data_IF_263098783095
#
_entry.id   IF_263098783095
#
_cell.length_a   1.000
_cell.length_b   1.000
_cell.length_c   1.000
_cell.angle_alpha   90.00
_cell.angle_beta   90.00
_cell.angle_gamma   90.00
#
_symmetry.space_group_name_H-M   'P 1'
#
loop_
_entity.id
_entity.type
_entity.pdbx_description
1 polymer ?
#
# COMPACT_ATOMS: atom_id res chain seq x y z
N UNK A 1 -20.95 42.90 8.58
CA UNK A 1 -19.90 42.54 7.41
C UNK A 1 -19.23 43.56 6.88
N UNK A 2 -18.12 43.31 7.31
CA UNK A 2 -16.90 44.53 6.54
C UNK A 2 -15.61 43.80 5.96
N UNK A 3 -15.84 44.11 4.54
CA UNK A 3 -14.62 43.47 3.46
C UNK A 3 -13.36 43.48 3.99
N UNK A 4 -12.67 42.80 4.01
CA UNK A 4 -11.15 42.58 4.52
C UNK A 4 -10.30 43.47 3.64
N UNK A 5 -9.58 44.30 4.66
CA UNK A 5 -8.52 45.31 4.43
C UNK A 5 -7.30 44.38 3.55
N UNK A 6 -7.37 44.31 2.22
CA UNK A 6 -6.59 43.87 1.73
C UNK A 6 -4.98 44.28 2.44
N UNK A 7 -4.28 43.11 2.98
CA UNK A 7 -2.72 43.31 2.83
C UNK A 7 -2.12 43.05 1.49
N UNK A 8 -1.64 44.27 1.06
CA UNK A 8 -1.30 44.55 -0.43
C UNK A 8 -0.17 43.26 -0.65
N UNK A 9 -0.31 42.42 -1.75
CA UNK A 9 1.05 41.40 -1.55
C UNK A 9 1.97 41.86 -1.89
N UNK A 10 2.81 41.50 -0.88
CA UNK A 10 4.32 41.10 -0.91
C UNK A 10 4.73 41.20 -2.80
N UNK A 11 5.76 42.22 -3.16
CA UNK A 11 6.30 42.30 -4.51
C UNK A 11 6.70 41.03 -4.93
N UNK A 12 5.78 40.46 -6.08
CA UNK A 12 6.19 39.26 -6.67
C UNK A 12 7.75 38.95 -7.71
N UNK A 13 8.46 39.75 -6.93
CA UNK A 13 9.99 39.18 -7.98
C UNK A 13 10.76 38.86 -7.51
N UNK A 14 10.36 38.07 -6.46
CA UNK A 14 11.80 37.09 -5.98
C UNK A 14 11.08 35.66 -5.04
N UNK A 15 10.43 35.35 -5.77
CA UNK A 15 9.53 34.44 -4.78
C UNK A 15 10.32 33.42 -5.63
N UNK A 16 11.44 32.30 -5.05
CA UNK A 16 12.00 31.10 -5.30
C UNK A 16 10.10 30.16 -5.24
N UNK A 17 10.47 29.33 -6.89
CA UNK A 17 9.60 28.61 -7.20
C UNK A 17 10.04 27.33 -7.81
N UNK A 18 11.12 27.30 -7.75
CA UNK A 18 11.75 26.04 -7.77
C UNK A 18 11.21 24.65 -7.12
N UNK A 19 10.79 25.09 -6.02
CA UNK A 19 9.98 23.83 -5.50
C UNK A 19 10.70 22.48 -4.97
N UNK A 20 12.27 23.01 -4.35
CA UNK A 20 13.07 22.01 -4.61
C UNK A 20 13.27 21.61 -2.78
N UNK A 21 12.07 22.27 -1.97
CA UNK A 21 12.08 21.81 -0.60
C UNK A 21 13.25 22.86 -0.32
N UNK A 22 13.57 24.08 -0.33
CA UNK A 22 14.62 24.44 0.01
C UNK A 22 13.73 26.15 0.65
N UNK A 23 12.87 26.71 0.13
CA UNK A 23 12.33 28.03 0.48
C UNK A 23 10.95 28.06 0.99
N UNK A 24 10.91 28.52 1.83
CA UNK A 24 9.90 28.94 2.70
C UNK A 24 9.09 30.14 2.20
N UNK A 25 8.07 30.26 1.62
CA UNK A 25 7.53 32.03 0.89
C UNK A 25 6.02 31.79 1.55
N UNK A 26 5.89 33.53 1.05
CA UNK A 26 4.16 33.47 1.19
C UNK A 26 3.40 32.62 0.36
N UNK A 27 2.57 31.92 1.22
CA UNK A 27 1.06 31.08 0.35
C UNK A 27 0.68 31.56 -0.75
N UNK A 28 0.63 33.16 -0.47
CA UNK A 28 -0.17 33.93 -1.54
C UNK A 28 0.64 34.33 -2.88
N UNK A 29 1.83 34.67 -3.18
CA UNK A 29 2.99 34.67 -3.42
C UNK A 29 3.24 33.30 -4.60
N UNK A 30 3.18 32.40 -3.77
CA UNK A 30 3.46 31.09 -4.27
C UNK A 30 2.16 30.29 -5.06
N UNK A 31 0.62 30.44 -4.35
CA UNK A 31 -0.24 30.49 -5.54
C UNK A 31 -0.64 31.21 -6.72
N UNK A 32 -0.06 32.53 -6.60
CA UNK A 32 -0.06 33.24 -7.88
C UNK A 32 0.69 32.79 -9.04
N UNK A 33 2.09 32.68 -8.22
CA UNK A 33 3.15 32.40 -9.35
C UNK A 33 2.76 30.60 -10.14
N UNK A 34 1.93 30.17 -8.98
CA UNK A 34 1.61 28.70 -9.73
C UNK A 34 -0.04 28.65 -10.73
N UNK A 35 -0.59 29.39 -10.67
CA UNK A 35 -1.71 29.68 -10.94
C UNK A 35 -2.36 29.16 -12.42
N UNK A 36 -1.06 28.72 -12.85
CA UNK A 36 -1.35 28.53 -14.77
C UNK A 36 -0.33 27.00 -14.47
N UNK A 37 0.44 26.80 -13.77
CA UNK A 37 1.59 25.52 -14.02
C UNK A 37 0.33 24.61 -13.79
N UNK A 38 0.93 23.11 -14.31
CA UNK A 38 0.35 22.02 -14.07
C UNK A 38 0.71 21.41 -12.74
N UNK A 39 -0.43 20.68 -12.46
CA UNK A 39 0.01 20.00 -11.08
C UNK A 39 0.90 18.91 -10.88
N UNK A 40 1.35 18.71 -9.79
CA UNK A 40 2.87 17.33 -9.47
C UNK A 40 3.17 17.25 -8.30
N UNK A 41 3.42 15.81 -8.40
CA UNK A 41 3.32 15.09 -7.08
C UNK A 41 4.55 15.61 -6.38
N UNK A 42 4.42 15.76 -4.70
CA UNK A 42 5.36 16.45 -3.66
C UNK A 42 4.79 16.33 -2.12
N UNK A 43 5.73 17.04 -1.87
CA UNK A 43 5.47 17.22 -0.22
C UNK A 43 5.43 19.18 -0.13
N UNK A 44 4.51 19.26 0.39
CA UNK A 44 4.29 20.62 1.16
C UNK A 44 4.39 20.68 2.95
N UNK A 45 5.15 21.62 3.41
CA UNK A 45 4.94 22.24 4.74
C UNK A 45 4.10 23.69 4.92
N UNK A 46 3.58 23.30 5.79
CA UNK A 46 2.57 24.95 6.18
C UNK A 46 3.04 25.02 7.48
N UNK A 47 3.09 26.83 7.40
CA UNK A 47 3.70 27.82 8.34
C UNK A 47 2.46 28.78 8.68
N UNK A 48 2.65 29.10 10.24
CA UNK A 48 1.58 30.25 10.22
C UNK A 48 2.90 31.55 10.19
N UNK A 49 1.79 32.52 10.46
CA UNK A 49 2.52 33.83 10.14
C UNK A 49 4.13 34.21 11.22
N UNK A 50 4.25 33.40 11.91
CA UNK A 50 5.52 33.41 12.92
C UNK A 50 6.31 32.29 11.77
N UNK A 51 6.29 31.60 10.74
CA UNK A 51 6.83 30.85 10.37
C UNK A 51 7.66 29.53 11.40
N UNK A 52 6.66 29.55 12.12
CA UNK A 52 6.25 27.91 13.20
C UNK A 52 5.78 26.83 12.45
N UNK A 53 6.01 25.77 12.03
CA UNK A 53 5.61 24.69 11.30
C UNK A 53 4.10 24.21 12.02
N UNK A 54 3.32 24.24 11.08
CA UNK A 54 2.15 23.90 11.72
C UNK A 54 1.49 22.47 11.46
N UNK A 55 1.71 22.38 9.76
CA UNK A 55 1.31 20.58 9.17
C UNK A 55 2.36 20.59 7.98
N UNK A 56 2.20 19.12 7.70
CA UNK A 56 3.53 18.53 6.32
C UNK A 56 2.01 17.84 5.75
N UNK A 57 2.21 17.91 4.79
CA UNK A 57 1.52 17.11 4.10
C UNK A 57 2.08 16.38 2.55
N UNK A 58 1.64 15.61 1.88
CA UNK A 58 2.04 15.27 0.40
C UNK A 58 0.71 15.03 -0.48
N UNK A 59 1.10 15.15 -1.80
CA UNK A 59 -0.03 14.74 -3.06
C UNK A 59 0.68 14.55 -3.93
N UNK A 60 -0.11 13.90 -5.01
CA UNK A 60 -0.11 13.75 -6.38
C UNK A 60 -0.63 15.34 -6.84
N UNK A 61 -0.77 15.84 -6.58
CA UNK A 61 -1.71 17.46 -6.57
C UNK A 61 -1.25 18.40 -5.41
N UNK A 62 -0.48 18.70 -6.01
CA UNK A 62 0.58 19.32 -4.87
C UNK A 62 -0.23 20.84 -4.52
N UNK A 63 -0.18 21.78 -5.92
CA UNK A 63 -0.79 22.80 -6.53
C UNK A 63 -2.47 22.80 -5.70
N UNK A 64 -2.71 22.10 -5.83
CA UNK A 64 -4.60 22.02 -5.47
C UNK A 64 -4.71 21.55 -3.98
N UNK A 65 -3.82 20.81 -3.20
CA UNK A 65 -3.68 20.68 -2.42
C UNK A 65 -3.28 21.58 -1.48
N UNK A 66 -2.14 22.77 -1.40
CA UNK A 66 -2.34 23.52 -0.82
C UNK A 66 -3.24 24.77 -0.86
N UNK A 67 -3.74 24.96 -2.06
CA UNK A 67 -4.55 25.64 -2.29
C UNK A 67 -6.35 25.46 -1.34
N UNK A 68 -6.43 23.83 -1.16
CA UNK A 68 -7.63 23.86 -0.63
C UNK A 68 -6.90 24.12 1.01
N UNK A 69 -5.96 23.44 1.30
CA UNK A 69 -5.31 23.20 2.78
C UNK A 69 -5.71 25.26 3.34
N UNK A 70 -5.30 25.88 2.38
CA UNK A 70 -5.72 27.52 2.52
C UNK A 70 -6.52 28.04 3.00
N UNK A 71 -7.53 27.39 1.22
CA UNK A 71 -9.06 28.05 1.77
C UNK A 71 -9.73 27.45 3.41
N UNK A 72 -9.11 26.07 3.55
CA UNK A 72 -9.86 25.88 5.23
C UNK A 72 -9.06 26.32 5.96
N UNK A 73 -7.94 26.82 6.30
CA UNK A 73 -6.69 27.01 7.32
C UNK A 73 -7.00 28.57 7.19
N UNK A 74 -7.35 29.72 6.96
CA UNK A 74 -7.47 31.14 6.34
C UNK A 74 -6.97 31.77 7.21
N UNK A 75 -6.87 31.44 8.68
CA UNK A 75 -6.02 32.25 9.63
C UNK A 75 -4.89 31.57 10.23
N UNK A 76 -5.17 30.71 9.90
CA UNK A 76 -3.60 29.63 10.02
C UNK A 76 -2.63 29.89 9.46
N UNK A 77 -2.54 29.18 8.29
CA UNK A 77 -1.32 29.35 7.08
C UNK A 77 -1.31 30.88 6.36
N UNK A 78 -0.14 31.13 6.77
CA UNK A 78 0.95 32.07 5.65
C UNK A 78 1.80 31.79 4.82
N UNK A 79 2.77 30.77 5.30
CA UNK A 79 3.94 30.15 4.49
C UNK A 79 3.79 28.87 4.21
N UNK A 80 4.42 28.78 2.71
CA UNK A 80 4.69 26.84 2.45
C UNK A 80 5.86 27.19 2.35
N UNK A 81 6.54 25.63 2.19
CA UNK A 81 7.64 24.87 1.65
C UNK A 81 7.47 23.53 0.51
N UNK A 82 7.72 23.89 -0.28
CA UNK A 82 7.13 22.71 -1.29
C UNK A 82 8.36 21.91 -1.94
N UNK A 83 8.45 20.92 -2.22
CA UNK A 83 9.26 20.22 -2.91
C UNK A 83 8.65 19.21 -3.72
N UNK A 84 8.62 19.26 -5.09
CA UNK A 84 8.37 18.66 -5.95
C UNK A 84 8.96 17.32 -6.65
N UNK A 85 8.76 16.02 -6.80
CA UNK A 85 9.29 14.95 -7.22
C UNK A 85 9.20 14.74 -8.62
N UNK A 86 10.20 15.37 -9.17
CA UNK A 86 10.61 15.21 -10.53
C UNK A 86 10.50 14.09 -11.62
N UNK A 87 10.80 12.89 -10.78
CA UNK A 87 10.33 11.28 -11.29
C UNK A 87 9.08 10.81 -11.01
N UNK A 88 7.91 11.21 -11.91
CA UNK A 88 6.71 10.91 -11.63
C UNK A 88 6.62 9.48 -11.17
N UNK A 89 7.49 8.04 -11.83
CA UNK A 89 7.93 6.87 -11.66
C UNK A 89 7.78 6.64 -10.49
N UNK A 90 8.61 7.41 -9.87
CA UNK A 90 8.98 7.32 -8.29
C UNK A 90 8.32 7.78 -7.52
N UNK A 91 6.95 8.60 -7.96
CA UNK A 91 6.42 9.37 -6.72
C UNK A 91 5.08 8.31 -6.38
N UNK A 92 5.31 7.50 -5.57
CA UNK A 92 4.50 6.41 -4.83
C UNK A 92 3.97 7.02 -3.78
N UNK A 93 3.50 6.52 -3.22
CA UNK A 93 2.65 7.01 -2.07
C UNK A 93 3.40 6.84 -1.20
N UNK A 94 4.19 5.75 -0.87
CA UNK A 94 4.98 5.43 0.25
C UNK A 94 6.07 6.00 0.03
N UNK A 95 6.58 6.32 -0.97
CA UNK A 95 7.56 7.84 -1.57
C UNK A 95 7.49 8.88 -0.81
N UNK A 96 6.18 9.62 -1.15
CA UNK A 96 5.80 10.93 -0.63
C UNK A 96 5.34 10.97 0.46
N UNK A 97 5.16 10.01 1.50
CA UNK A 97 4.77 9.72 2.88
C UNK A 97 6.06 10.04 3.55
N UNK A 98 6.97 9.02 2.91
CA UNK A 98 8.08 8.79 3.67
C UNK A 98 9.24 10.12 4.09
N UNK A 99 9.10 10.88 2.91
CA UNK A 99 9.42 12.00 2.48
C UNK A 99 8.83 13.36 3.41
N UNK A 100 7.61 13.41 3.47
CA UNK A 100 7.02 14.00 4.54
C UNK A 100 7.19 14.25 6.26
N UNK A 101 7.36 12.71 6.32
CA UNK A 101 7.86 12.16 6.95
C UNK A 101 9.27 12.32 7.61
N UNK A 102 9.66 12.65 6.71
CA UNK A 102 11.47 13.07 6.92
C UNK A 102 11.18 14.64 7.49
N UNK A 103 10.16 15.40 6.87
CA UNK A 103 9.75 16.82 7.48
C UNK A 103 9.36 16.70 8.75
N UNK A 104 8.68 16.23 9.01
CA UNK A 104 8.30 15.99 10.41
C UNK A 104 9.21 15.55 11.48
N UNK A 105 10.42 14.74 11.17
CA UNK A 105 11.38 14.53 11.81
C UNK A 105 12.51 15.35 12.07
N UNK A 106 12.93 16.13 11.32
CA UNK A 106 13.34 17.55 10.82
C UNK A 106 13.63 18.64 11.93
N UNK A 107 12.15 18.62 12.04
CA UNK A 107 11.43 19.91 13.22
C UNK A 107 11.44 18.93 14.19
N UNK A 108 11.92 18.08 14.97
CA UNK A 108 12.07 17.46 15.71
C UNK A 108 10.49 17.18 17.26
N UNK A 109 9.80 18.07 16.42
CA UNK A 109 8.14 17.92 17.40
C UNK A 109 7.18 17.35 16.23
N UNK A 110 5.85 17.02 16.66
CA UNK A 110 5.14 16.38 15.98
C UNK A 110 4.15 18.02 15.56
N UNK A 111 4.07 18.49 14.48
CA UNK A 111 3.34 20.04 13.64
C UNK A 111 1.65 19.65 14.74
N UNK A 112 0.90 20.70 14.98
CA UNK A 112 -0.35 20.06 15.27
C UNK A 112 -1.10 19.52 14.07
N UNK A 113 -1.39 20.36 13.20
CA UNK A 113 -1.57 19.85 11.89
C UNK A 113 -1.85 18.15 11.88
N UNK A 114 -0.15 17.29 12.14
CA UNK A 114 -0.39 16.29 12.18
C UNK A 114 -0.39 15.26 13.45
N UNK A 115 -0.93 15.79 14.47
CA UNK A 115 -1.34 15.19 15.45
C UNK A 115 -3.15 15.85 16.00
N UNK A 116 -2.75 16.73 16.83
CA UNK A 116 -3.85 17.21 18.03
C UNK A 116 -5.01 17.62 16.72
N UNK A 117 -4.36 18.15 16.19
CA UNK A 117 -5.06 19.33 14.95
C UNK A 117 -5.59 18.71 13.71
N UNK A 118 -5.32 17.35 13.35
CA UNK A 118 -5.63 16.97 11.83
C UNK A 118 -6.88 16.70 11.17
N UNK A 119 -7.71 17.38 12.17
CA UNK A 119 -9.23 17.44 11.22
C UNK A 119 -9.25 18.75 10.80
N UNK A 120 -8.31 19.99 11.17
CA UNK A 120 -8.23 21.38 10.62
C UNK A 120 -7.57 21.37 9.58
N UNK A 121 -6.85 20.30 9.18
CA UNK A 121 -5.43 20.22 7.71
C UNK A 121 -5.69 19.19 6.94
N UNK A 122 -6.70 18.26 7.81
CA UNK A 122 -7.21 16.95 6.24
C UNK A 122 -8.57 17.38 6.06
N UNK A 123 -9.13 17.12 4.49
CA UNK A 123 -10.21 17.03 3.82
C UNK A 123 -11.36 15.95 4.58
N UNK A 124 -12.77 16.36 4.00
CA UNK A 124 -13.81 15.85 4.24
C UNK A 124 -13.34 14.57 3.69
N UNK A 125 -12.54 13.89 3.07
CA UNK A 125 -12.18 12.22 2.53
C UNK A 125 -10.97 11.71 3.50
N UNK A 126 -10.36 12.24 3.90
CA UNK A 126 -9.19 11.85 4.86
C UNK A 126 -9.47 11.50 6.38
N UNK A 127 -11.04 11.88 6.76
CA UNK A 127 -11.67 11.95 7.82
C UNK A 127 -11.65 11.12 8.52
N UNK A 128 -12.00 9.92 7.98
CA UNK A 128 -12.15 8.58 8.44
C UNK A 128 -11.50 7.16 8.33
N UNK A 129 -10.06 7.04 8.52
CA UNK A 129 -9.12 6.41 8.91
C UNK A 129 -8.80 7.06 10.74
N UNK A 130 -8.98 8.02 11.29
CA UNK A 130 -8.01 7.93 12.89
C UNK A 130 -9.20 8.69 13.84
N UNK A 131 -10.47 8.02 13.91
CA UNK A 131 -11.07 8.36 15.20
C UNK A 131 -10.87 6.99 16.58
N UNK A 132 -9.78 6.98 17.07
CA UNK A 132 -10.04 6.43 18.19
C UNK A 132 -11.17 7.08 19.23
N UNK A 133 -12.12 6.42 19.33
CA UNK A 133 -13.42 6.86 20.17
C UNK A 133 -13.52 5.86 21.11
N UNK A 134 -12.59 5.92 22.60
CA UNK A 134 -13.71 5.46 23.64
C UNK A 134 -14.86 5.31 23.43
N UNK A 135 -15.40 4.42 23.56
CA UNK A 135 -16.86 4.64 24.03
C UNK A 135 -18.52 4.69 23.54
N UNK A 136 -17.84 4.77 21.88
CA UNK A 136 -19.47 4.67 21.16
C UNK A 136 -19.67 3.77 20.17
N UNK A 137 -20.79 2.92 20.05
CA UNK A 137 -20.91 1.79 19.11
C UNK A 137 -21.38 2.13 17.84
N UNK A 138 -20.54 1.86 16.64
CA UNK A 138 -20.49 2.82 15.42
C UNK A 138 -21.46 1.89 14.60
N UNK A 139 -22.18 2.82 14.11
CA UNK A 139 -23.35 2.94 12.73
C UNK A 139 -22.40 3.11 11.74
N UNK A 140 -22.03 1.92 10.67
CA UNK A 140 -21.08 1.88 9.54
C UNK A 140 -21.81 3.01 8.67
N UNK A 141 -21.05 3.38 7.64
CA UNK A 141 -20.88 4.05 6.60
C UNK A 141 -20.00 3.55 5.76
N UNK A 142 -20.02 3.39 4.33
CA UNK A 142 -19.25 2.47 3.75
C UNK A 142 -17.98 2.76 2.97
N UNK A 143 -16.82 2.53 3.53
CA UNK A 143 -15.63 1.20 3.06
C UNK A 143 -15.25 0.93 1.79
N UNK A 144 -15.59 1.79 0.75
CA UNK A 144 -15.90 1.23 -0.88
C UNK A 144 -13.89 0.83 -0.84
N UNK A 145 -13.94 -0.45 -1.28
CA UNK A 145 -12.55 -1.21 -1.46
C UNK A 145 -12.14 -0.88 -3.01
N UNK A 146 -10.72 -1.33 -3.00
CA UNK A 146 -10.18 -1.56 -4.47
C UNK A 146 -10.71 -1.97 -5.41
N UNK A 147 -11.33 -3.23 -5.13
CA UNK A 147 -12.30 -3.90 -5.91
C UNK A 147 -13.72 -3.38 -6.22
N UNK A 148 -14.09 -2.68 -5.61
CA UNK A 148 -15.15 -1.47 -5.71
C UNK A 148 -14.78 -0.61 -7.51
N UNK A 149 -13.79 -0.32 -8.00
CA UNK A 149 -13.30 0.16 -8.87
C UNK A 149 -12.90 -1.00 -10.23
N UNK A 150 -13.28 -1.93 -10.48
CA UNK A 150 -13.29 -2.74 -11.34
C UNK A 150 -14.78 -3.20 -11.61
N UNK A 151 -15.87 -3.20 -10.45
CA UNK A 151 -17.10 -3.04 -10.89
C UNK A 151 -17.90 -1.28 -11.67
N UNK A 152 -16.80 -0.48 -11.56
CA UNK A 152 -17.29 0.89 -11.86
C UNK A 152 -17.23 0.88 -13.76
N UNK A 153 -16.69 -0.45 -13.98
CA UNK A 153 -16.03 -0.03 -16.03
C UNK A 153 -17.26 -0.83 -16.48
N UNK A 154 -18.47 -0.93 -16.17
CA UNK A 154 -19.35 -1.41 -17.21
C UNK A 154 -20.57 -0.54 -17.41
N UNK A 155 -20.09 0.70 -18.09
CA UNK A 155 -21.59 1.37 -19.39
C UNK A 155 -20.46 0.66 -20.66
N UNK A 156 -21.53 0.39 -21.27
CA UNK A 156 -21.62 -0.48 -22.39
C UNK A 156 -21.43 -2.06 -22.78
N UNK A 157 -22.43 -2.16 -22.80
CA UNK A 157 -23.18 -3.75 -24.02
C UNK A 157 -23.09 -4.70 -22.78
N UNK A 158 -24.04 -5.28 -22.40
CA UNK A 158 -24.92 -6.35 -23.37
C UNK A 158 -26.51 -6.59 -22.64
N UNK A 159 -27.14 -6.74 -23.64
CA UNK A 159 -28.70 -6.62 -23.65
C UNK A 159 -29.55 -7.32 -22.57
N UNK A 160 -30.81 -6.93 -22.21
CA UNK A 160 -31.75 -7.56 -21.43
C UNK A 160 -32.24 -9.30 -20.89
N UNK A 161 -31.78 -9.20 -19.76
CA UNK A 161 -32.99 -10.17 -19.30
C UNK A 161 -33.39 -10.05 -17.41
N UNK A 162 -34.34 -10.20 -17.34
CA UNK A 162 -34.95 -10.09 -15.89
C UNK A 162 -34.12 -10.06 -14.85
N UNK A 163 -34.71 -9.49 -13.41
CA UNK A 163 -33.90 -9.32 -12.25
C UNK A 163 -34.32 -10.25 -11.12
N UNK A 164 -33.01 -11.45 -11.71
CA UNK A 164 -32.63 -12.48 -10.55
C UNK A 164 -31.54 -12.05 -10.00
N UNK A 165 -30.74 -12.13 -9.20
CA UNK A 165 -29.11 -11.88 -8.41
C UNK A 165 -28.91 -13.33 -8.83
N UNK A 166 -27.65 -13.27 -8.99
CA UNK A 166 -26.93 -14.15 -9.51
C UNK A 166 -26.66 -15.44 -8.19
N UNK A 167 -26.59 -16.51 -9.02
CA UNK A 167 -26.65 -17.20 -7.93
C UNK A 167 -25.39 -17.77 -6.92
N UNK A 168 -24.97 -18.17 -5.70
CA UNK A 168 -23.31 -18.02 -5.45
C UNK A 168 -23.03 -19.80 -5.62
N UNK A 169 -22.26 -19.99 -6.97
CA UNK A 169 -22.07 -21.06 -7.32
C UNK A 169 -19.97 -20.97 -7.06
N UNK A 170 -19.66 -21.99 -7.42
CA UNK A 170 -17.51 -22.22 -7.37
C UNK A 170 -17.72 -21.06 -8.79
N UNK A 171 -18.09 -21.48 -9.92
CA UNK A 171 -17.71 -20.70 -11.21
C UNK A 171 -18.13 -19.29 -11.31
N UNK A 172 -19.60 -18.88 -10.33
CA UNK A 172 -19.70 -17.33 -10.80
C UNK A 172 -18.84 -16.63 -9.37
N UNK A 173 -18.47 -17.52 -8.42
CA UNK A 173 -17.43 -16.84 -7.68
C UNK A 173 -15.61 -16.90 -7.98
N UNK A 174 -15.24 -17.77 -9.15
CA UNK A 174 -14.23 -17.48 -9.95
C UNK A 174 -14.50 -16.36 -10.42
N UNK A 175 -15.49 -15.94 -11.42
CA UNK A 175 -15.27 -15.20 -12.43
C UNK A 175 -15.30 -13.74 -11.85
N UNK A 176 -15.73 -13.69 -10.39
CA UNK A 176 -15.74 -12.17 -10.02
C UNK A 176 -14.37 -12.16 -9.51
N UNK A 177 -13.76 -13.45 -9.27
CA UNK A 177 -12.41 -13.32 -8.74
C UNK A 177 -11.48 -12.71 -9.68
N UNK A 178 -11.70 -13.49 -10.70
CA UNK A 178 -10.87 -13.13 -12.21
C UNK A 178 -10.91 -11.59 -12.07
N UNK A 179 -11.56 -10.52 -12.02
CA UNK A 179 -11.42 -9.36 -11.50
C UNK A 179 -10.26 -8.79 -10.52
N UNK A 180 -10.21 -9.56 -9.43
CA UNK A 180 -9.41 -9.28 -8.36
C UNK A 180 -7.85 -9.93 -8.94
N UNK A 181 -7.60 -11.31 -9.55
CA UNK A 181 -6.75 -11.94 -9.81
C UNK A 181 -5.49 -10.61 -10.48
N UNK A 182 -5.79 -9.59 -11.53
CA UNK A 182 -4.36 -8.62 -11.89
C UNK A 182 -3.64 -7.77 -10.55
N UNK A 183 -4.62 -8.12 -9.44
CA UNK A 183 -3.75 -6.66 -8.20
C UNK A 183 -3.10 -8.15 -7.30
N UNK A 184 -3.72 -9.33 -7.50
CA UNK A 184 -3.34 -10.15 -6.86
C UNK A 184 -1.72 -10.73 -7.25
N UNK A 185 -1.76 -10.73 -8.73
CA UNK A 185 -0.61 -11.13 -9.27
C UNK A 185 0.33 -10.27 -9.54
N UNK A 186 -0.19 -9.19 -9.16
CA UNK A 186 1.27 -7.65 -9.26
C UNK A 186 1.67 -7.74 -7.91
N UNK A 187 0.88 -7.81 -6.67
CA UNK A 187 1.32 -8.11 -5.64
C UNK A 187 2.66 -9.67 -5.37
N UNK A 188 2.40 -10.49 -6.61
CA UNK A 188 2.96 -11.92 -6.40
C UNK A 188 2.57 -13.13 -6.00
N UNK A 189 1.14 -12.84 -5.97
CA UNK A 189 0.00 -14.51 -5.50
C UNK A 189 -0.88 -14.12 -6.22
N UNK A 190 -1.94 -15.05 -5.77
CA UNK A 190 -3.47 -15.34 -6.74
C UNK A 190 -4.29 -16.39 -5.37
N UNK A 191 -5.34 -16.30 -5.92
CA UNK A 191 -6.97 -17.04 -5.21
C UNK A 191 -7.31 -18.11 -6.53
N UNK A 192 -7.37 -19.27 -6.00
CA UNK A 192 -8.12 -20.17 -6.13
C UNK A 192 -9.37 -20.66 -5.15
N UNK A 193 -10.67 -20.63 -6.15
CA UNK A 193 -11.91 -21.34 -5.16
C UNK A 193 -12.03 -22.59 -5.52
N UNK A 194 -11.88 -22.98 -4.29
CA UNK A 194 -11.92 -24.63 -3.90
C UNK A 194 -13.14 -25.36 -3.68
N UNK A 195 -13.93 -24.45 -3.11
CA UNK A 195 -15.73 -25.46 -2.83
C UNK A 195 -16.47 -23.74 -2.58
N UNK A 196 -17.80 -24.03 -2.63
CA UNK A 196 -18.64 -23.25 -2.35
C UNK A 196 -19.80 -23.91 -1.50
N UNK A 197 -20.08 -23.91 -0.52
CA UNK A 197 -20.82 -24.43 0.68
C UNK A 197 -21.92 -23.77 1.73
N UNK A 198 -23.06 -23.82 1.51
CA UNK A 198 -23.68 -23.59 2.56
C UNK A 198 -23.91 -21.87 3.13
N UNK A 199 -23.33 -21.00 1.89
CA UNK A 199 -23.14 -20.07 1.47
C UNK A 199 -21.46 -19.64 1.78
N UNK A 200 -20.66 -20.30 2.30
CA UNK A 200 -19.35 -20.06 2.53
C UNK A 200 -18.34 -20.38 1.53
N UNK A 201 -17.61 -19.48 1.18
CA UNK A 201 -16.23 -20.00 -0.19
C UNK A 201 -15.38 -20.02 0.07
N UNK A 202 -14.79 -21.31 -0.16
CA UNK A 202 -13.44 -21.83 0.66
C UNK A 202 -12.48 -21.64 -0.45
N UNK A 203 -11.71 -20.53 -0.24
CA UNK A 203 -10.27 -20.26 -1.37
C UNK A 203 -9.11 -20.59 -0.80
N UNK A 204 -8.34 -21.12 -1.68
CA UNK A 204 -7.07 -21.30 -1.57
C UNK A 204 -6.10 -20.04 -2.18
N UNK A 205 -5.51 -19.37 -1.02
CA UNK A 205 -4.29 -17.91 -2.15
C UNK A 205 -3.19 -18.64 -2.33
N UNK A 206 -2.97 -18.27 -3.31
CA UNK A 206 -1.37 -18.65 -3.40
C UNK A 206 -0.69 -17.61 -4.11
N UNK A 207 0.70 -18.28 -4.02
CA UNK A 207 2.40 -17.35 -4.18
C UNK A 207 2.58 -16.39 -2.59
N UNK A 208 2.63 -15.29 -2.67
CA UNK A 208 3.32 -14.19 -1.04
C UNK A 208 1.77 -14.22 -0.32
N UNK A 209 0.41 -14.32 -1.35
CA UNK A 209 -0.44 -14.33 -0.07
C UNK A 209 -1.16 -15.45 1.05
N UNK A 210 -0.42 -16.76 0.13
CA UNK A 210 -0.38 -17.58 0.98
C UNK A 210 0.72 -17.90 2.41
N UNK A 211 1.98 -17.50 1.71
CA UNK A 211 3.21 -17.54 2.48
C UNK A 211 3.09 -16.36 4.24
N UNK A 212 2.14 -15.31 3.60
CA UNK A 212 2.55 -14.14 4.83
C UNK A 212 1.36 -14.16 5.61
N UNK A 213 1.39 -14.07 6.79
CA UNK A 213 0.53 -14.11 8.29
C UNK A 213 -0.06 -12.57 7.81
N UNK A 214 0.93 -11.55 7.75
CA UNK A 214 0.21 -10.66 8.18
C UNK A 214 -0.85 -9.67 6.84
N UNK A 215 -0.54 -10.38 5.92
CA UNK A 215 -1.14 -10.21 4.13
C UNK A 215 -2.22 -10.47 4.07
N UNK A 216 -2.66 -12.31 4.59
CA UNK A 216 -3.86 -13.00 4.74
C UNK A 216 -4.82 -12.34 5.19
N UNK A 217 -5.31 -11.38 6.34
CA UNK A 217 -6.44 -10.89 7.24
C UNK A 217 -7.00 -9.80 5.68
N UNK A 218 -5.98 -9.43 5.08
CA UNK A 218 -6.28 -7.79 4.39
C UNK A 218 -6.73 -8.63 2.99
N UNK A 219 -6.30 -9.45 2.32
CA UNK A 219 -6.56 -10.16 1.24
C UNK A 219 -7.68 -10.53 1.45
N UNK A 220 -8.13 -11.47 2.66
CA UNK A 220 -8.97 -12.49 2.81
C UNK A 220 -10.33 -11.36 2.65
N UNK A 221 -10.48 -10.09 3.12
CA UNK A 221 -11.40 -9.03 3.29
C UNK A 221 -11.38 -8.33 2.49
N UNK A 222 -10.42 -8.10 0.87
CA UNK A 222 -11.02 -7.81 -0.34
C UNK A 222 -11.54 -9.05 -0.80
N UNK A 223 -10.91 -10.13 -1.04
CA UNK A 223 -11.95 -11.34 -1.88
C UNK A 223 -13.35 -11.22 -1.17
N UNK A 224 -13.44 -11.45 -0.22
CA UNK A 224 -14.46 -11.39 0.76
C UNK A 224 -15.43 -10.02 0.16
N UNK A 225 -15.04 -8.99 0.16
CA UNK A 225 -16.11 -7.67 -0.27
C UNK A 225 -16.20 -7.75 -2.14
N UNK A 226 -14.79 -8.42 -3.18
CA UNK A 226 -15.36 -8.35 -4.18
C UNK A 226 -16.86 -9.53 -4.06
N UNK A 227 -16.74 -10.52 -3.53
CA UNK A 227 -17.67 -11.32 -3.77
C UNK A 227 -18.93 -10.84 -3.09
N UNK A 228 -19.05 -10.42 -2.13
CA UNK A 228 -20.24 -9.97 -1.31
C UNK A 228 -20.90 -8.39 -2.27
N UNK A 229 -20.21 -7.87 -2.84
CA UNK A 229 -20.63 -6.81 -3.62
C UNK A 229 -21.68 -7.53 -5.09
N UNK A 230 -21.09 -8.94 -5.33
CA UNK A 230 -22.08 -9.64 -6.53
C UNK A 230 -23.06 -10.21 -5.52
N UNK A 231 -22.83 -11.27 -4.77
CA UNK A 231 -23.36 -12.25 -4.15
C UNK A 231 -24.63 -11.67 -2.87
N UNK A 232 -24.40 -10.63 -2.18
CA UNK A 232 -25.02 -10.13 -1.18
C UNK A 232 -25.06 -11.25 -0.17
N UNK A 233 -26.36 -11.18 0.88
CA UNK A 233 -26.41 -12.37 1.88
C UNK A 233 -26.42 -13.73 1.20
N UNK A 234 -26.10 -14.64 -0.07
CA UNK A 234 -25.57 -15.24 -0.21
C UNK A 234 -24.51 -15.39 0.17
N UNK A 235 -23.64 -14.96 0.35
CA UNK A 235 -22.22 -15.19 1.00
C UNK A 235 -22.53 -14.68 2.24
N UNK A 236 -22.21 -15.70 3.27
CA UNK A 236 -22.08 -15.71 4.72
C UNK A 236 -20.29 -15.23 5.04
N UNK A 237 -19.14 -16.11 4.18
CA UNK A 237 -18.06 -16.01 4.78
C UNK A 237 -16.67 -16.38 3.95
N UNK A 238 -15.89 -15.95 3.53
CA UNK A 238 -14.39 -16.57 2.86
C UNK A 238 -13.66 -17.24 4.01
N UNK A 239 -13.36 -18.94 3.41
CA UNK A 239 -12.47 -19.83 4.60
C UNK A 239 -11.43 -19.39 3.59
N UNK A 240 -10.55 -18.93 4.00
CA UNK A 240 -8.53 -20.03 4.12
C UNK A 240 -8.91 -21.16 3.97
N UNK A 241 -8.88 -22.30 2.90
CA UNK A 241 -7.82 -23.29 3.54
C UNK A 241 -6.70 -23.29 3.53
N UNK A 242 -5.85 -23.93 4.69
CA UNK A 242 -4.99 -23.95 4.57
C UNK A 242 -4.66 -25.21 4.34
N UNK A 243 -3.33 -24.79 3.13
CA UNK A 243 -2.81 -25.59 2.28
C UNK A 243 -2.21 -26.48 3.26
N UNK A 244 -2.43 -28.09 2.81
CA UNK A 244 -1.67 -28.67 4.41
C UNK A 244 -0.39 -28.01 4.33
N UNK A 245 -0.07 -27.74 6.01
CA UNK A 245 1.16 -27.54 6.59
C UNK A 245 2.12 -28.48 6.64
N UNK A 246 3.20 -28.94 5.07
CA UNK A 246 4.01 -29.93 5.42
C UNK A 246 4.66 -29.99 5.84
N UNK A 247 4.92 -28.74 7.15
CA UNK A 247 6.31 -28.73 8.12
C UNK A 247 7.30 -28.20 7.67
N UNK A 248 8.34 -28.41 8.89
CA UNK A 248 9.29 -28.57 8.49
C UNK A 248 10.14 -29.93 7.87
N UNK A 249 9.16 -29.61 6.14
CA UNK A 249 9.79 -31.03 5.24
C UNK A 249 10.91 -30.35 4.05
N UNK A 250 11.24 -31.08 3.44
CA UNK A 250 12.22 -30.91 2.48
C UNK A 250 11.30 -30.11 1.53
N UNK A 251 9.91 -30.65 1.31
CA UNK A 251 8.74 -30.78 0.18
C UNK A 251 8.26 -28.78 0.78
N UNK A 252 7.91 -28.97 1.75
CA UNK A 252 7.51 -27.74 2.48
C UNK A 252 9.15 -26.59 2.15
N UNK A 253 9.60 -26.47 2.45
CA UNK A 253 10.57 -25.84 2.30
C UNK A 253 10.94 -25.49 0.45
N UNK A 254 11.19 -26.73 -0.58
CA UNK A 254 10.48 -26.60 -1.78
C UNK A 254 9.63 -26.23 -2.23
N UNK A 255 8.24 -26.16 -1.86
CA UNK A 255 7.13 -25.25 -1.72
C UNK A 255 7.54 -23.69 -2.06
N UNK A 256 7.81 -23.23 -0.22
CA UNK A 256 8.16 -21.85 -0.58
C UNK A 256 9.36 -21.32 -1.29
N UNK A 257 10.61 -21.92 -1.21
CA UNK A 257 11.52 -22.12 -2.25
C UNK A 257 10.93 -21.37 -4.02
N UNK A 258 9.88 -22.43 -4.32
CA UNK A 258 9.27 -22.35 -5.78
C UNK A 258 8.61 -20.77 -6.16
N UNK A 259 8.27 -20.54 -5.21
CA UNK A 259 7.74 -18.74 -4.97
C UNK A 259 9.28 -17.89 -5.13
N UNK A 260 10.24 -17.97 -4.90
CA UNK A 260 11.34 -16.66 -4.73
C UNK A 260 12.35 -17.43 -6.11
N UNK A 261 12.16 -18.42 -6.50
CA UNK A 261 13.21 -19.23 -7.53
C UNK A 261 12.83 -17.75 -9.01
N UNK A 262 12.17 -17.41 -9.17
CA UNK A 262 11.76 -16.37 -10.42
C UNK A 262 12.60 -15.20 -10.45
N UNK A 263 12.57 -14.72 -9.09
CA UNK A 263 13.19 -13.19 -8.49
C UNK A 263 15.20 -13.78 -8.57
N UNK A 264 15.40 -15.04 -7.61
CA UNK A 264 16.38 -15.63 -7.71
C UNK A 264 17.22 -15.71 -8.80
N UNK A 265 16.54 -15.78 -9.71
CA UNK A 265 17.14 -16.10 -11.53
C UNK A 265 17.11 -15.23 -12.20
N UNK A 266 16.64 -14.00 -11.77
CA UNK A 266 16.76 -12.53 -12.54
C UNK A 266 18.03 -11.87 -12.10
N UNK A 267 18.22 -12.44 -10.47
CA UNK A 267 19.54 -12.06 -10.41
C UNK A 267 20.76 -12.77 -10.34
N UNK A 268 20.54 -14.11 -10.95
CA UNK A 268 21.30 -14.83 -11.15
C UNK A 268 21.56 -16.05 -10.45
N UNK A 269 21.32 -16.11 -9.80
CA UNK A 269 20.89 -17.44 -8.74
C UNK A 269 20.15 -18.46 -9.37
N UNK A 270 20.05 -19.38 -8.80
CA UNK A 270 19.74 -20.89 -8.59
C UNK A 270 19.76 -21.58 -7.57
N UNK A 271 18.73 -22.31 -7.24
CA UNK A 271 18.60 -22.67 -5.51
C UNK A 271 17.71 -24.11 -5.49
N UNK A 272 18.03 -25.43 -5.02
CA UNK A 272 16.99 -26.50 -4.77
C UNK A 272 17.25 -26.57 -3.60
N UNK A 273 16.36 -27.53 -2.95
CA UNK A 273 16.66 -27.87 -1.32
C UNK A 273 17.13 -29.38 -2.01
N UNK A 274 17.80 -29.69 -1.07
CA UNK A 274 18.44 -30.97 -1.02
C UNK A 274 18.11 -32.08 -0.14
N UNK A 275 18.28 -31.71 1.37
CA UNK A 275 17.35 -32.18 2.18
C UNK A 275 17.23 -31.24 3.34
N UNK A 276 15.78 -31.82 4.54
CA UNK A 276 15.93 -31.23 5.65
C UNK A 276 15.60 -32.24 6.87
N UNK A 277 16.87 -31.96 7.91
CA UNK A 277 16.82 -33.02 8.63
C UNK A 277 17.16 -32.37 9.92
N UNK A 278 16.66 -33.04 10.98
CA UNK A 278 16.93 -32.20 12.11
C UNK A 278 16.97 -30.65 12.08
N UNK A 279 16.43 -29.74 11.67
CA UNK A 279 16.23 -28.39 11.96
C UNK A 279 17.60 -27.75 10.76
N UNK A 280 18.12 -28.52 10.07
CA UNK A 280 19.08 -28.24 9.01
C UNK A 280 18.52 -27.88 7.81
N UNK A 281 18.81 -27.20 7.15
CA UNK A 281 18.43 -27.18 5.57
C UNK A 281 19.01 -27.22 4.82
N UNK A 282 19.93 -28.20 3.77
CA UNK A 282 20.78 -27.68 2.89
C UNK A 282 19.84 -27.38 1.91
N UNK A 283 20.63 -26.75 0.97
CA UNK A 283 20.50 -25.87 -0.32
C UNK A 283 21.40 -26.20 -1.36
N UNK A 284 21.24 -26.65 -2.54
CA UNK A 284 22.20 -26.39 -3.49
C UNK A 284 21.84 -24.92 -4.28
N UNK A 285 23.09 -24.10 -4.21
CA UNK A 285 23.13 -22.85 -4.65
C UNK A 285 24.47 -22.37 -5.51
N UNK A 286 23.52 -21.67 -6.61
CA UNK A 286 24.81 -21.31 -7.71
C UNK A 286 24.25 -19.62 -7.80
N UNK A 287 25.38 -18.63 -7.62
CA UNK A 287 25.13 -16.96 -7.95
C UNK A 287 25.52 -16.45 -6.58
N UNK A 288 25.21 -15.30 -6.71
CA UNK A 288 25.90 -14.20 -5.86
C UNK A 288 26.08 -14.33 -4.30
N UNK A 289 27.03 -14.19 -3.55
CA UNK A 289 26.74 -14.17 -2.06
C UNK A 289 25.56 -13.61 -1.15
N UNK A 290 25.29 -12.25 -1.88
CA UNK A 290 24.36 -11.45 -1.36
C UNK A 290 23.13 -12.00 -1.34
N UNK A 291 22.46 -12.78 -2.69
CA UNK A 291 21.50 -13.65 -2.72
C UNK A 291 20.92 -14.88 -1.95
N UNK A 292 22.21 -15.34 -1.51
CA UNK A 292 22.49 -16.66 -0.15
C UNK A 292 22.19 -16.21 0.46
N UNK A 293 21.94 -15.13 1.40
CA UNK A 293 21.95 -14.13 2.60
C UNK A 293 19.97 -14.13 2.66
N UNK A 294 19.75 -13.74 1.29
CA UNK A 294 18.39 -13.35 1.38
C UNK A 294 17.91 -15.05 1.27
N UNK A 295 18.03 -15.57 0.54
CA UNK A 295 17.74 -17.15 0.99
C UNK A 295 17.66 -17.39 2.01
N UNK A 296 17.93 -17.21 3.12
CA UNK A 296 18.35 -17.99 4.10
C UNK A 296 17.44 -17.21 5.27
N UNK A 297 17.45 -15.77 5.03
CA UNK A 297 16.56 -14.98 5.85
C UNK A 297 15.09 -15.91 5.18
N UNK A 298 14.48 -15.80 4.27
CA UNK A 298 13.29 -16.18 4.21
C UNK A 298 13.02 -17.23 4.07
N UNK A 299 13.93 -18.64 4.07
CA UNK A 299 13.72 -20.37 4.53
C UNK A 299 13.35 -20.21 6.60
N UNK A 300 14.31 -19.13 6.60
CA UNK A 300 14.12 -19.08 8.73
C UNK A 300 13.19 -18.46 8.88
N UNK A 301 12.35 -17.10 8.16
CA UNK A 301 11.41 -16.46 8.48
C UNK A 301 10.15 -17.35 8.54
N UNK A 302 9.94 -18.31 7.21
CA UNK A 302 8.89 -19.00 7.38
C UNK A 302 8.71 -20.59 8.16
N UNK A 303 9.90 -20.82 8.33
CA UNK A 303 10.62 -22.61 9.34
C UNK A 303 10.91 -21.97 10.34
N UNK A 304 10.47 -21.94 11.42
CA UNK A 304 11.56 -21.44 12.59
C UNK A 304 11.75 -22.23 13.54
N UNK A 305 11.60 -23.86 12.98
CA UNK A 305 12.20 -24.72 13.55
C UNK A 305 13.74 -25.36 12.44
N UNK A 306 14.22 -24.49 11.38
CA UNK A 306 14.97 -24.45 11.40
C UNK A 306 16.39 -23.73 11.53
N UNK A 307 17.02 -23.71 11.92
CA UNK A 307 18.20 -23.34 12.88
C UNK A 307 18.89 -23.20 12.13
N UNK A 308 19.44 -23.81 11.06
CA UNK A 308 20.56 -23.73 9.98
C UNK A 308 20.07 -23.93 8.64
N UNK A 309 20.62 -22.88 7.81
CA UNK A 309 20.71 -23.32 5.90
C UNK A 309 21.84 -23.34 5.71
N UNK A 310 22.69 -24.47 4.89
CA UNK A 310 23.50 -24.71 4.90
C UNK A 310 23.57 -24.76 3.72
N UNK A 311 24.50 -23.98 2.49
CA UNK A 311 24.51 -23.80 0.72
C UNK A 311 25.47 -24.81 0.04
N UNK A 312 25.48 -25.26 -0.52
CA UNK A 312 26.25 -25.93 -1.28
C UNK A 312 26.42 -26.21 -2.86
N UNK A 313 27.87 -26.19 -3.72
CA UNK A 313 27.38 -26.49 -4.81
C UNK A 313 27.64 -27.38 -5.68
N UNK A 314 27.50 -27.50 -7.12
CA UNK A 314 27.39 -28.63 -7.67
C UNK A 314 28.45 -29.89 -7.74
N UNK A 315 29.34 -29.87 -6.61
CA UNK A 315 30.52 -30.65 -6.09
C UNK A 315 30.08 -31.27 -4.73
N UNK A 316 29.34 -30.70 -3.75
CA UNK A 316 28.72 -30.66 -2.58
C UNK A 316 29.80 -29.75 -1.45
N UNK A 317 30.43 -28.87 -2.13
CA UNK A 317 31.53 -28.25 -1.39
C UNK A 317 30.39 -27.09 -1.00
N UNK A 318 30.59 -26.51 0.45
CA UNK A 318 29.81 -25.74 1.12
C UNK A 318 30.60 -24.31 0.31
N UNK A 319 29.12 -23.63 0.20
CA UNK A 319 29.08 -22.13 -0.02
C UNK A 319 29.60 -21.34 0.84
N UNK A 320 30.54 -20.59 1.25
CA UNK A 320 30.97 -19.30 1.77
C UNK A 320 29.53 -18.64 1.83
N UNK A 321 29.11 -18.27 2.66
CA UNK A 321 28.19 -16.83 2.63
C UNK A 321 28.75 -16.56 3.99
N UNK A 322 29.63 -15.66 4.24
CA UNK A 322 29.40 -14.70 5.11
C UNK A 322 28.55 -13.40 4.76
#
# INVERSE_FOLDING_TARGET
MLPRLAQQPAPLSDVATDNDGSAIVPVDAWLSAHAKADDFPGIFACYDSQKSLQYVGHSDAVIRAVCDTWERTEDVLAYVRVQAIKNHAMATESVRESQARAWINEAGTTPPGNGTDKRIWMGPSEYLSDTEVEGAEPEERPRVSPFLQAAAHRSIANDASDDEAPVLTADAADEVLEEVRPFLLADGGDVEVVKVQDGNVYVEMQGNCGSCSSSEATLRMGIERALRSRFGDQLREVIQVATEDLGTSADGVNAHLDGLRPAIKAYGGEVRVLEVLEGRCTVLYTGPVTIAAGIRAAVKDRFPDIVEVVFQDESGAPVEVK
#
